data_IF_802700326493
#
_entry.id   IF_802700326493
#
_cell.length_a   1.000
_cell.length_b   1.000
_cell.length_c   1.000
_cell.angle_alpha   90.00
_cell.angle_beta   90.00
_cell.angle_gamma   90.00
#
_symmetry.space_group_name_H-M   'P 1'
#
loop_
_entity.id
_entity.type
_entity.pdbx_description
1 polymer ?
#
# COMPACT_ATOMS: atom_id res chain seq x y z
N UNK A 1 -32.94 54.42 -5.03
CA UNK A 1 -32.06 53.27 -4.37
C UNK A 1 -32.58 52.53 -3.66
N UNK A 2 -33.17 50.82 -4.70
CA UNK A 2 -33.67 49.74 -4.11
C UNK A 2 -33.40 49.03 -3.13
N UNK A 3 -33.59 49.01 -1.71
CA UNK A 3 -33.55 48.50 -0.49
C UNK A 3 -33.62 46.70 -1.20
N UNK A 4 -32.65 46.02 -1.29
CA UNK A 4 -32.73 44.99 -1.31
C UNK A 4 -33.77 43.79 -0.34
N UNK A 5 -34.89 43.18 -0.27
CA UNK A 5 -36.24 43.14 0.19
C UNK A 5 -35.02 41.80 1.12
N UNK A 6 -35.84 41.67 2.59
CA UNK A 6 -35.04 40.71 3.79
C UNK A 6 -34.59 39.18 3.16
N UNK A 7 -35.91 39.00 2.16
CA UNK A 7 -36.18 37.79 2.10
C UNK A 7 -34.91 37.03 0.88
N UNK A 8 -34.29 37.92 0.03
CA UNK A 8 -33.03 37.97 -0.87
C UNK A 8 -31.64 37.99 0.12
N UNK A 9 -31.64 38.58 0.92
CA UNK A 9 -30.43 38.21 2.05
C UNK A 9 -30.55 36.68 2.41
N UNK A 10 -31.21 36.37 2.97
CA UNK A 10 -31.66 35.24 3.69
C UNK A 10 -31.77 34.03 2.62
N UNK A 11 -31.89 33.93 1.37
CA UNK A 11 -31.61 32.68 0.20
C UNK A 11 -30.15 32.88 -0.19
N UNK A 12 -29.59 34.37 -0.60
CA UNK A 12 -27.93 34.27 -0.65
C UNK A 12 -27.43 33.25 0.28
N UNK A 13 -27.52 34.00 1.82
CA UNK A 13 -27.03 33.34 2.58
C UNK A 13 -26.84 32.26 3.00
N UNK A 14 -27.96 31.29 2.53
CA UNK A 14 -28.19 30.12 2.85
C UNK A 14 -27.64 29.45 1.30
N UNK A 15 -27.28 29.79 0.59
CA UNK A 15 -26.98 29.60 -1.09
C UNK A 15 -25.39 29.30 -0.66
N UNK A 16 -24.58 30.62 0.00
CA UNK A 16 -23.11 30.60 0.28
C UNK A 16 -22.81 29.57 1.09
N UNK A 17 -23.91 29.16 2.31
CA UNK A 17 -23.41 28.29 3.07
C UNK A 17 -23.29 26.71 2.40
N UNK A 18 -24.25 26.42 1.68
CA UNK A 18 -24.33 25.61 0.87
C UNK A 18 -23.52 25.67 0.03
N UNK A 19 -22.66 26.20 -0.61
CA UNK A 19 -21.59 26.47 -1.61
C UNK A 19 -20.28 25.85 -0.55
N UNK A 20 -20.83 26.65 0.70
CA UNK A 20 -19.51 26.34 0.68
C UNK A 20 -19.04 25.20 1.79
N UNK A 21 -20.32 24.69 1.99
CA UNK A 21 -20.64 23.07 2.75
C UNK A 21 -19.95 21.86 1.38
N UNK A 22 -20.34 22.22 0.26
CA UNK A 22 -20.36 21.42 -0.58
C UNK A 22 -18.32 21.41 -1.26
N UNK A 23 -18.19 22.55 -1.28
CA UNK A 23 -16.43 23.10 -1.22
C UNK A 23 -15.89 22.09 -0.74
N UNK A 24 -16.21 22.34 1.23
CA UNK A 24 -15.45 21.71 2.39
C UNK A 24 -15.69 20.17 2.22
N UNK A 25 -16.89 19.32 1.56
CA UNK A 25 -17.08 18.04 1.46
C UNK A 25 -16.23 17.33 -0.33
N UNK A 26 -15.71 18.16 -0.81
CA UNK A 26 -14.89 18.18 -2.38
C UNK A 26 -13.35 17.93 -2.03
N UNK A 27 -12.92 18.81 -0.52
CA UNK A 27 -11.89 18.30 0.14
C UNK A 27 -11.52 17.27 0.93
N UNK A 28 -12.52 16.75 1.23
CA UNK A 28 -12.52 14.92 2.19
C UNK A 28 -12.48 14.47 1.32
N UNK A 29 -10.68 13.83 0.98
CA UNK A 29 -10.44 12.40 0.08
C UNK A 29 -10.35 11.34 1.44
N UNK A 30 -11.12 10.24 0.99
CA UNK A 30 -11.19 9.17 1.87
C UNK A 30 -9.58 9.23 2.05
N UNK A 31 -9.01 9.19 3.42
CA UNK A 31 -7.61 8.21 3.42
C UNK A 31 -7.43 6.76 3.23
N UNK A 32 -7.29 6.17 2.02
CA UNK A 32 -7.31 4.60 1.99
C UNK A 32 -5.92 4.44 2.54
N UNK A 33 -6.30 4.48 3.95
CA UNK A 33 -4.85 3.45 4.71
C UNK A 33 -4.95 2.27 4.50
N UNK A 34 -4.15 1.50 3.43
CA UNK A 34 -3.63 0.36 3.46
C UNK A 34 -3.11 0.10 4.50
N UNK A 35 -4.31 -1.01 4.93
CA UNK A 35 -3.97 -1.77 6.10
C UNK A 35 -3.41 -2.80 6.53
N UNK A 36 -2.50 -2.28 7.20
CA UNK A 36 -0.76 -3.63 7.40
C UNK A 36 -1.89 -5.04 8.70
N UNK A 37 -1.94 -5.98 8.29
CA UNK A 37 -2.56 -7.13 8.15
C UNK A 37 -2.13 -7.96 9.49
N UNK A 38 -1.92 -7.69 10.30
CA UNK A 38 -1.02 -8.17 12.07
C UNK A 38 -1.91 -9.35 12.66
N UNK A 39 -1.36 -9.99 11.78
CA UNK A 39 -1.72 -12.23 11.99
C UNK A 39 -0.63 -12.49 12.34
N UNK A 40 -0.61 -13.24 13.96
CA UNK A 40 0.48 -13.90 14.53
C UNK A 40 0.98 -14.80 13.67
N UNK A 41 -0.31 -15.70 13.31
CA UNK A 41 0.55 -17.28 12.39
C UNK A 41 0.81 -16.88 11.14
N UNK A 42 -0.13 -15.93 10.01
CA UNK A 42 0.49 -15.73 8.74
C UNK A 42 2.19 -15.37 9.06
N UNK A 43 2.17 -14.34 9.83
CA UNK A 43 3.66 -13.71 10.18
C UNK A 43 3.92 -14.70 10.37
N UNK A 44 4.20 -15.65 11.28
CA UNK A 44 4.99 -15.96 11.61
C UNK A 44 5.11 -17.26 10.67
N UNK A 45 4.15 -18.13 9.56
CA UNK A 45 4.46 -18.76 8.25
C UNK A 45 4.94 -18.34 7.64
N UNK A 46 4.81 -17.26 7.19
CA UNK A 46 6.07 -16.13 5.98
C UNK A 46 7.42 -16.36 6.57
N UNK A 47 7.37 -16.07 7.83
CA UNK A 47 8.71 -15.94 8.20
C UNK A 47 9.50 -17.43 7.86
N UNK A 48 9.08 -18.17 8.28
CA UNK A 48 9.16 -19.86 8.27
C UNK A 48 9.60 -19.78 6.84
N UNK A 49 9.20 -19.93 5.48
CA UNK A 49 9.01 -20.14 4.42
C UNK A 49 9.89 -19.02 3.70
N UNK A 50 9.91 -18.14 3.89
CA UNK A 50 11.25 -16.95 3.33
C UNK A 50 12.41 -17.26 3.99
N UNK A 51 12.58 -17.77 4.69
CA UNK A 51 13.79 -17.64 6.07
C UNK A 51 14.94 -18.81 5.15
N UNK A 52 14.68 -19.64 4.33
CA UNK A 52 15.66 -20.41 3.38
C UNK A 52 15.99 -19.65 2.02
N UNK A 53 14.91 -18.69 1.69
CA UNK A 53 15.04 -18.33 -0.01
C UNK A 53 15.87 -16.88 0.86
N UNK A 54 15.72 -16.04 1.94
CA UNK A 54 16.36 -14.79 2.17
C UNK A 54 17.58 -15.62 2.69
N UNK A 55 18.11 -16.58 3.08
CA UNK A 55 19.42 -17.09 3.10
C UNK A 55 20.13 -17.53 2.14
N UNK A 56 19.21 -17.73 1.07
CA UNK A 56 20.19 -17.96 -0.32
C UNK A 56 20.30 -16.89 -0.94
N UNK A 57 19.43 -16.26 -0.66
CA UNK A 57 20.23 -14.54 -1.17
C UNK A 57 21.51 -14.17 -0.28
N UNK A 58 21.92 -14.29 0.32
CA UNK A 58 23.44 -13.74 0.93
C UNK A 58 23.01 -13.15 2.44
N UNK A 59 21.70 -12.74 2.53
CA UNK A 59 20.70 -12.15 3.64
C UNK A 59 20.67 -12.39 4.92
N UNK A 60 20.79 -11.95 5.64
CA UNK A 60 20.56 -12.76 7.46
C UNK A 60 18.90 -12.56 7.34
N UNK A 61 18.36 -13.62 7.33
CA UNK A 61 16.67 -14.19 7.95
C UNK A 61 15.72 -12.75 8.67
N UNK A 62 16.73 -12.61 10.25
CA UNK A 62 16.57 -11.84 10.74
C UNK A 62 16.34 -10.23 10.78
N UNK A 63 17.30 -10.08 9.56
CA UNK A 63 17.28 -8.54 9.05
C UNK A 63 16.53 -8.13 7.84
N UNK A 64 15.84 -9.23 7.51
CA UNK A 64 14.66 -9.07 5.94
C UNK A 64 12.88 -9.48 7.24
N UNK A 65 12.52 -8.46 6.98
CA UNK A 65 10.92 -8.21 7.65
C UNK A 65 9.98 -8.66 6.22
N UNK A 66 8.85 -9.54 6.35
CA UNK A 66 7.83 -9.81 5.50
C UNK A 66 6.83 -8.95 6.18
N UNK A 67 6.37 -8.73 5.32
CA UNK A 67 5.66 -7.28 5.72
C UNK A 67 3.94 -7.91 5.10
N UNK A 68 2.65 -8.13 5.81
CA UNK A 68 1.26 -8.23 4.99
C UNK A 68 0.77 -7.31 5.05
N UNK A 69 0.12 -6.95 3.86
CA UNK A 69 -1.17 -5.79 3.73
C UNK A 69 -1.73 -6.26 3.26
N UNK A 70 -3.03 -5.82 3.71
CA UNK A 70 -4.46 -5.80 3.40
C UNK A 70 -5.02 -5.07 2.36
N UNK A 71 -4.56 -5.64 1.24
CA UNK A 71 -5.04 -5.19 0.05
C UNK A 71 -5.79 -6.22 -0.79
N UNK A 72 -6.34 -6.72 -1.62
CA UNK A 72 -6.69 -7.32 -2.66
C UNK A 72 -6.50 -7.92 -4.18
N UNK A 73 -5.55 -6.49 -4.71
CA UNK A 73 -4.72 -6.98 -5.63
C UNK A 73 -3.66 -7.64 -5.18
N UNK A 74 -2.99 -8.39 -6.66
CA UNK A 74 -2.12 -9.27 -6.51
C UNK A 74 -0.43 -8.79 -6.69
N UNK A 75 0.26 -8.38 -5.66
CA UNK A 75 1.34 -7.76 -5.68
C UNK A 75 1.90 -7.78 -4.47
N UNK A 76 3.80 -7.45 -4.69
CA UNK A 76 4.55 -7.16 -3.68
C UNK A 76 5.67 -6.53 -4.08
N UNK A 77 6.44 -6.00 -3.19
CA UNK A 77 7.31 -5.28 -3.36
C UNK A 77 8.06 -4.86 -2.28
N UNK A 78 9.61 -4.47 -2.86
CA UNK A 78 10.23 -4.36 -1.92
C UNK A 78 10.64 -2.34 -1.59
N UNK A 79 10.33 -2.02 0.02
CA UNK A 79 11.11 -1.21 0.38
C UNK A 79 12.19 -1.03 1.70
N UNK A 80 12.38 0.72 1.47
CA UNK A 80 13.35 0.64 2.44
C UNK A 80 14.44 -0.28 3.09
N UNK A 81 15.08 -1.10 1.54
CA UNK A 81 15.92 -1.80 1.91
C UNK A 81 16.15 -3.23 1.96
N UNK A 82 15.19 -3.83 3.55
CA UNK A 82 15.45 -4.26 4.22
C UNK A 82 13.79 -5.18 4.52
N UNK A 83 12.96 -4.72 3.69
CA UNK A 83 11.26 -5.01 4.20
C UNK A 83 10.63 -5.36 3.25
N UNK A 84 10.23 -6.61 2.49
CA UNK A 84 9.70 -7.06 1.12
C UNK A 84 7.70 -7.05 2.16
N UNK A 85 6.75 -6.31 1.26
CA UNK A 85 5.59 -6.03 1.39
C UNK A 85 4.73 -7.24 0.56
N UNK A 86 3.80 -8.07 1.00
CA UNK A 86 3.19 -8.79 0.13
C UNK A 86 1.56 -8.59 0.29
N UNK A 87 0.95 -8.27 -0.46
CA UNK A 87 -0.54 -8.02 -0.52
C UNK A 87 -1.20 -9.64 -0.30
N UNK A 88 -2.41 -9.44 0.19
CA UNK A 88 -2.59 -10.58 1.00
C UNK A 88 -4.12 -10.97 -0.27
N UNK A 89 -4.29 -10.10 -1.72
CA UNK A 89 -4.40 -10.42 -2.31
C UNK A 89 -3.60 -12.02 -3.72
N UNK A 90 -2.34 -11.55 -2.99
CA UNK A 90 -1.24 -11.99 -3.45
C UNK A 90 -1.07 -14.05 -3.14
N UNK A 91 -1.32 -14.13 -1.63
CA UNK A 91 -1.41 -14.77 -0.93
C UNK A 91 -3.16 -15.59 -1.24
N UNK A 92 -4.08 -15.14 -1.49
CA UNK A 92 -5.12 -15.59 -2.11
C UNK A 92 -5.43 -16.35 -3.49
N UNK A 93 -4.48 -15.74 -4.23
CA UNK A 93 -3.97 -16.15 -5.66
C UNK A 93 -2.68 -17.24 -5.68
N UNK A 94 -2.02 -17.33 -5.21
CA UNK A 94 -0.97 -18.39 -4.79
C UNK A 94 -2.05 -19.83 -4.30
N UNK A 95 -1.41 -21.18 -5.31
CA UNK A 95 -1.75 -22.02 -5.18
C UNK A 95 -1.16 -22.86 -4.39
N UNK A 96 0.12 -22.59 -4.28
CA UNK A 96 0.66 -22.82 -3.09
C UNK A 96 2.47 -22.21 -2.44
N UNK A 97 2.82 -22.44 -1.63
CA UNK A 97 3.78 -21.81 -0.66
C UNK A 97 4.79 -21.34 -1.50
N UNK A 98 5.21 -22.29 -3.23
CA UNK A 98 6.55 -21.86 -3.36
C UNK A 98 6.32 -21.05 -4.72
N UNK A 99 5.31 -20.79 -4.54
CA UNK A 99 4.46 -19.26 -5.74
C UNK A 99 4.78 -18.10 -4.83
N UNK A 100 4.42 -18.35 -3.82
CA UNK A 100 5.06 -16.87 -2.95
C UNK A 100 6.68 -16.71 -2.71
N UNK A 101 6.68 -18.26 -2.58
CA UNK A 101 8.86 -18.03 -1.91
C UNK A 101 9.56 -17.88 -3.36
N UNK A 102 8.81 -18.05 -4.29
CA UNK A 102 9.24 -17.54 -6.23
C UNK A 102 9.05 -15.81 -6.07
N UNK A 103 7.86 -15.61 -5.58
CA UNK A 103 7.67 -14.07 -5.67
C UNK A 103 8.90 -13.52 -4.82
N UNK A 104 8.90 -13.81 -3.36
CA UNK A 104 9.84 -13.17 -2.65
C UNK A 104 11.17 -13.22 -2.82
N UNK A 105 11.80 -14.68 -3.78
CA UNK A 105 12.97 -14.53 -4.23
C UNK A 105 13.48 -13.89 -5.35
N UNK A 106 11.98 -13.14 -6.37
CA UNK A 106 12.15 -12.06 -7.36
C UNK A 106 12.66 -10.71 -6.67
N UNK A 107 11.73 -10.79 -5.69
CA UNK A 107 11.86 -8.83 -4.82
C UNK A 107 13.11 -9.32 -3.91
N UNK A 108 13.31 -9.69 -3.74
CA UNK A 108 14.67 -10.62 -3.17
C UNK A 108 16.01 -9.96 -3.96
N UNK A 109 15.46 -10.48 -5.12
CA UNK A 109 16.55 -10.02 -6.05
C UNK A 109 17.08 -8.58 -6.22
N UNK A 110 16.08 -7.62 -6.08
CA UNK A 110 15.49 -6.60 -6.32
C UNK A 110 16.61 -5.72 -5.28
N UNK A 111 16.13 -6.38 -4.22
CA UNK A 111 17.53 -5.80 -2.86
C UNK A 111 19.24 -6.42 -3.06
N UNK A 112 19.50 -7.28 -3.32
CA UNK A 112 20.54 -7.70 -4.09
C UNK A 112 21.14 -7.15 -5.01
N UNK A 113 20.29 -6.88 -5.68
CA UNK A 113 21.15 -6.17 -7.31
C UNK A 113 21.46 -4.77 -6.95
N UNK A 114 20.82 -3.88 -6.02
CA UNK A 114 22.02 -2.78 -5.92
C UNK A 114 20.55 -1.50 -6.66
N UNK A 115 19.03 -2.00 -6.93
CA UNK A 115 18.03 -1.20 -7.78
C UNK A 115 17.69 -0.84 -6.57
N UNK A 116 17.64 -0.81 -5.29
CA UNK A 116 16.95 -0.45 -4.12
C UNK A 116 16.36 1.15 -4.37
N UNK A 117 15.00 1.01 -5.32
CA UNK A 117 14.19 2.21 -5.89
C UNK A 117 14.49 3.43 -4.66
N UNK A 118 15.31 4.40 -4.61
CA UNK A 118 15.34 5.61 -3.20
C UNK A 118 13.91 6.17 -3.34
N UNK A 119 13.43 6.29 -2.14
CA UNK A 119 12.65 6.31 -1.44
C UNK A 119 11.17 7.65 -2.83
N UNK A 120 11.79 8.26 -3.67
CA UNK A 120 10.99 8.64 -4.86
C UNK A 120 10.23 8.28 -5.85
N UNK A 121 10.73 6.78 -5.99
CA UNK A 121 9.86 6.73 -7.24
C UNK A 121 9.51 4.96 -6.89
N UNK A 122 9.34 4.42 -5.37
CA UNK A 122 8.65 3.00 -4.99
C UNK A 122 7.25 3.29 -4.84
N UNK A 123 6.56 4.56 -5.48
CA UNK A 123 5.20 5.30 -5.55
C UNK A 123 4.69 4.85 -6.92
N UNK A 124 5.66 4.91 -7.84
CA UNK A 124 5.09 4.96 -9.12
C UNK A 124 5.90 4.10 -10.21
N UNK A 125 6.95 3.44 -9.38
CA UNK A 125 7.40 1.66 -10.47
C UNK A 125 6.32 0.61 -9.84
N UNK A 126 5.51 0.82 -9.33
CA UNK A 126 4.73 -0.23 -9.43
C UNK A 126 3.49 -0.54 -9.69
N UNK A 127 4.01 -0.69 -10.70
CA UNK A 127 3.23 -1.43 -12.53
C UNK A 127 4.11 -3.25 -11.76
N UNK A 128 2.90 -3.64 -12.23
CA UNK A 128 2.59 -5.18 -11.39
C UNK A 128 4.14 -6.09 -12.46
N UNK A 129 4.49 -6.89 -11.06
CA UNK A 129 5.12 -7.99 -11.37
C UNK A 129 5.60 -8.14 -12.96
N UNK A 130 6.90 -7.81 -13.13
CA UNK A 130 8.01 -7.56 -13.91
C UNK A 130 8.60 -9.47 -14.40
N UNK A 131 7.86 -9.83 -14.60
CA UNK A 131 8.46 -11.47 -14.95
C UNK A 131 9.62 -11.35 -16.22
#
# INVERSE_FOLDING_TARGET
MRLASPSTFLRNGLRALLAGALALALTAQPVMAQSILRDAETEAYLREISAPIIAAAGLQPNQVDIILIGDKSINAFVAGGQAVYIHSGLLQAADNSNEIQGVIAHELGHITGGHVITQGQGAQTATGISL
#
